data_IF_701442201588
#
_entry.id   IF_701442201588
#
_cell.length_a   1.000
_cell.length_b   1.000
_cell.length_c   1.000
_cell.angle_alpha   90.00
_cell.angle_beta   90.00
_cell.angle_gamma   90.00
#
_symmetry.space_group_name_H-M   'P 1'
#
loop_
_entity.id
_entity.type
_entity.pdbx_description
1 polymer ?
#
# COMPACT_ATOMS: atom_id res chain seq x y z
N UNK A 1 9.23 23.07 3.06
CA UNK A 1 9.34 23.58 1.54
C UNK A 1 10.87 23.46 1.21
N UNK A 2 11.00 22.66 0.24
CA UNK A 2 11.94 22.71 -0.76
C UNK A 2 11.56 21.96 -2.07
N UNK A 3 11.00 22.94 -2.70
CA UNK A 3 10.26 22.69 -3.70
C UNK A 3 11.74 22.64 -4.89
N UNK A 4 12.25 21.55 -5.19
CA UNK A 4 12.90 21.11 -6.49
C UNK A 4 11.53 21.45 -7.74
N UNK A 5 11.37 22.48 -8.34
CA UNK A 5 10.90 22.86 -9.50
C UNK A 5 11.95 23.23 -10.47
N UNK A 6 12.11 21.95 -11.17
CA UNK A 6 13.62 22.01 -12.21
C UNK A 6 12.72 22.72 -13.16
N UNK A 7 14.07 23.36 -13.12
CA UNK A 7 14.12 24.95 -14.63
C UNK A 7 14.66 23.83 -15.74
N UNK A 8 13.22 24.72 -16.66
CA UNK A 8 13.12 24.21 -18.31
C UNK A 8 15.19 24.23 -18.87
N UNK A 9 15.26 22.94 -19.01
CA UNK A 9 16.75 23.47 -20.02
C UNK A 9 17.44 22.13 -19.51
N UNK A 10 17.41 21.78 -17.94
CA UNK A 10 19.06 20.72 -17.43
C UNK A 10 18.64 19.63 -18.49
N UNK A 11 19.64 18.88 -18.79
CA UNK A 11 19.87 17.60 -19.08
C UNK A 11 19.06 16.64 -18.03
N UNK A 12 18.13 15.84 -18.64
CA UNK A 12 17.90 14.63 -17.43
C UNK A 12 19.18 14.03 -16.91
N UNK A 13 19.02 14.12 -15.83
CA UNK A 13 19.88 13.29 -14.57
C UNK A 13 20.06 12.30 -14.76
N UNK A 14 20.50 11.43 -15.04
CA UNK A 14 20.88 9.87 -15.20
C UNK A 14 19.68 9.46 -13.85
N UNK A 15 18.93 8.47 -14.91
CA UNK A 15 18.17 7.87 -13.95
C UNK A 15 19.28 7.12 -12.45
N UNK A 16 18.38 7.17 -11.72
CA UNK A 16 18.98 6.32 -10.20
C UNK A 16 19.00 5.00 -10.48
N UNK A 17 19.97 4.15 -10.19
CA UNK A 17 20.63 2.81 -10.38
C UNK A 17 20.92 2.32 -9.26
N UNK A 18 19.95 1.23 -8.92
CA UNK A 18 19.96 0.26 -7.46
C UNK A 18 20.48 -1.29 -8.01
N UNK A 19 21.85 -1.46 -7.30
CA UNK A 19 22.26 -2.85 -7.73
C UNK A 19 21.15 -3.73 -7.39
N UNK A 20 21.37 -4.88 -8.12
CA UNK A 20 20.17 -5.96 -7.91
C UNK A 20 21.12 -7.50 -7.83
N UNK A 21 21.46 -7.84 -6.77
CA UNK A 21 21.69 -9.47 -6.38
C UNK A 21 21.36 -10.10 -7.13
N UNK A 22 19.90 -10.47 -7.62
CA UNK A 22 19.24 -11.12 -8.55
C UNK A 22 20.01 -10.77 -10.11
N UNK A 23 20.35 -12.16 -10.49
CA UNK A 23 20.97 -12.06 -12.64
C UNK A 23 19.77 -12.69 -12.82
N UNK A 24 19.69 -12.23 -13.97
CA UNK A 24 18.85 -12.80 -15.41
C UNK A 24 18.13 -12.17 -16.64
N UNK A 25 17.39 -12.52 -17.31
CA UNK A 25 17.32 -11.71 -18.61
C UNK A 25 16.88 -10.24 -18.46
N UNK A 26 16.95 -9.24 -18.97
CA UNK A 26 16.49 -7.92 -19.12
C UNK A 26 14.74 -8.17 -19.03
N UNK A 27 14.47 -6.90 -18.21
CA UNK A 27 13.24 -6.99 -17.97
C UNK A 27 12.69 -4.89 -18.03
N UNK A 28 11.67 -4.85 -18.55
CA UNK A 28 11.20 -3.61 -18.45
C UNK A 28 10.12 -3.80 -17.94
N UNK A 29 10.21 -3.16 -16.61
CA UNK A 29 8.91 -2.77 -15.52
C UNK A 29 8.07 -1.66 -15.54
N UNK A 30 6.24 -1.41 -15.74
CA UNK A 30 5.88 -0.17 -15.57
C UNK A 30 5.10 0.28 -14.88
N UNK A 31 5.15 -0.35 -13.46
CA UNK A 31 5.00 0.68 -12.23
C UNK A 31 3.44 0.60 -12.24
N UNK A 32 3.09 1.12 -11.29
CA UNK A 32 1.45 1.31 -10.43
C UNK A 32 0.66 2.08 -12.09
N UNK A 33 -0.52 2.77 -11.06
CA UNK A 33 -0.76 4.00 -11.14
C UNK A 33 -0.99 5.37 -10.61
N UNK A 34 -0.85 5.50 -9.66
CA UNK A 34 -0.12 6.33 -8.95
C UNK A 34 1.24 6.50 -8.76
N UNK A 35 1.70 8.09 -8.83
CA UNK A 35 3.02 8.13 -8.51
C UNK A 35 3.90 7.08 -9.25
N UNK A 36 3.53 6.92 -10.99
CA UNK A 36 4.04 6.09 -11.57
C UNK A 36 5.29 6.53 -12.10
N UNK A 37 6.43 5.17 -11.77
CA UNK A 37 8.05 5.41 -12.43
C UNK A 37 8.11 3.57 -13.19
N UNK A 38 9.12 3.83 -14.08
CA UNK A 38 9.13 2.69 -15.27
C UNK A 38 10.76 2.11 -14.33
N UNK A 39 11.05 0.85 -14.27
CA UNK A 39 12.45 -0.01 -13.79
C UNK A 39 12.89 -0.71 -15.69
N UNK A 40 13.68 -0.47 -15.84
CA UNK A 40 14.76 -1.32 -16.43
C UNK A 40 15.57 -2.30 -15.53
N UNK A 41 15.24 -3.10 -15.13
CA UNK A 41 16.27 -4.49 -14.68
C UNK A 41 17.19 -5.12 -15.33
N UNK A 42 18.54 -4.68 -15.66
CA UNK A 42 19.67 -5.79 -16.65
C UNK A 42 21.05 -5.68 -15.65
N UNK A 43 21.53 -6.95 -16.28
CA UNK A 43 22.82 -6.56 -15.91
C UNK A 43 23.30 -6.64 -14.28
N UNK A 44 22.19 -6.98 -13.38
CA UNK A 44 22.41 -6.88 -11.91
C UNK A 44 22.38 -5.31 -11.60
N UNK A 45 21.45 -4.66 -12.61
CA UNK A 45 21.46 -2.96 -12.04
C UNK A 45 19.73 -3.06 -12.39
N UNK A 46 19.23 -2.05 -11.42
CA UNK A 46 17.58 -1.38 -11.90
C UNK A 46 17.73 0.18 -12.02
N UNK A 47 17.47 0.34 -13.39
CA UNK A 47 17.37 1.73 -13.57
C UNK A 47 15.97 2.74 -13.93
N UNK A 48 15.92 3.19 -12.97
CA UNK A 48 14.42 3.89 -11.91
C UNK A 48 14.14 5.12 -13.02
N UNK A 49 13.02 5.09 -13.99
CA UNK A 49 12.31 6.45 -14.33
C UNK A 49 11.95 7.49 -12.93
N UNK A 50 12.59 8.60 -13.66
CA UNK A 50 11.60 9.75 -12.76
C UNK A 50 9.88 9.31 -12.57
N UNK A 51 9.75 9.68 -11.44
CA UNK A 51 7.80 9.86 -11.56
C UNK A 51 7.16 10.99 -12.13
N UNK A 52 6.29 10.25 -13.20
CA UNK A 52 5.54 11.28 -13.58
C UNK A 52 4.23 11.46 -12.73
N UNK A 53 3.78 11.21 -11.72
CA UNK A 53 2.92 11.53 -11.12
C UNK A 53 1.67 10.59 -11.07
N UNK A 54 0.93 10.95 -11.02
CA UNK A 54 -0.48 9.89 -11.04
C UNK A 54 -1.20 9.61 -12.49
N UNK A 55 -1.77 8.72 -13.74
CA UNK A 55 -1.56 8.04 -15.01
C UNK A 55 -3.34 8.84 -14.40
N UNK A 56 -3.85 9.60 -14.45
CA UNK A 56 -5.32 10.13 -14.28
C UNK A 56 -5.21 11.53 -15.54
N UNK A 57 -3.80 11.81 -16.37
CA UNK A 57 -3.65 12.97 -17.59
C UNK A 57 -3.53 12.14 -18.54
N UNK A 58 -3.33 12.93 -19.27
CA UNK A 58 -2.87 12.59 -20.52
C UNK A 58 -1.66 13.31 -20.85
N UNK A 59 -1.09 14.20 -20.11
CA UNK A 59 0.48 14.51 -20.15
C UNK A 59 1.35 13.54 -19.19
N UNK A 60 0.71 12.84 -18.31
CA UNK A 60 1.64 12.15 -17.80
C UNK A 60 1.46 10.85 -18.39
N UNK A 61 0.33 10.25 -18.75
CA UNK A 61 0.56 9.18 -19.82
C UNK A 61 1.20 9.23 -20.75
N UNK A 62 1.36 10.23 -21.59
CA UNK A 62 2.23 10.99 -22.89
C UNK A 62 4.11 10.88 -22.23
N UNK A 63 4.28 11.17 -20.73
CA UNK A 63 5.44 10.99 -20.48
C UNK A 63 6.18 9.73 -19.82
N UNK A 64 5.32 9.31 -19.16
CA UNK A 64 5.17 7.48 -19.13
C UNK A 64 5.54 6.68 -20.38
N UNK A 65 4.88 6.68 -21.36
CA UNK A 65 5.28 6.64 -22.59
C UNK A 65 7.08 7.04 -23.46
N UNK A 66 6.97 8.14 -23.33
CA UNK A 66 8.70 8.38 -23.21
C UNK A 66 9.52 8.00 -22.39
N UNK A 67 9.53 7.55 -21.48
CA UNK A 67 10.00 6.97 -20.45
C UNK A 67 10.35 5.27 -20.77
N UNK A 68 9.53 4.84 -21.09
CA UNK A 68 9.52 3.72 -21.77
C UNK A 68 10.16 3.49 -23.55
N UNK A 69 10.40 4.36 -23.95
CA UNK A 69 11.12 4.48 -25.15
C UNK A 69 12.69 4.91 -24.77
N UNK A 70 12.71 5.60 -24.02
CA UNK A 70 14.13 6.14 -23.02
C UNK A 70 14.95 4.89 -22.34
N UNK A 71 13.86 4.30 -21.53
CA UNK A 71 14.27 2.84 -21.19
C UNK A 71 15.03 1.85 -22.01
N UNK A 72 13.80 1.45 -23.19
CA UNK A 72 14.27 0.54 -24.21
C UNK A 72 15.56 1.22 -25.03
N UNK A 73 15.56 2.47 -25.04
CA UNK A 73 16.96 2.84 -26.04
C UNK A 73 18.06 2.29 -25.17
N UNK A 74 18.43 2.22 -23.72
CA UNK A 74 19.19 1.40 -22.81
C UNK A 74 19.55 -0.32 -23.13
N UNK A 75 18.91 -0.73 -23.29
CA UNK A 75 18.63 -2.23 -23.37
C UNK A 75 17.24 -3.13 -24.51
N UNK A 76 17.52 -4.17 -24.23
CA UNK A 76 16.11 -5.28 -24.98
C UNK A 76 15.62 -6.05 -24.49
N UNK A 77 14.77 -5.86 -23.37
CA UNK A 77 13.68 -6.37 -22.25
C UNK A 77 13.75 -7.67 -22.93
N UNK A 78 13.93 -8.76 -22.60
CA UNK A 78 13.61 -9.94 -23.02
C UNK A 78 11.89 -10.49 -22.48
N UNK A 79 11.19 -9.79 -21.57
CA UNK A 79 9.74 -9.25 -21.17
C UNK A 79 9.66 -8.10 -20.56
N UNK A 80 8.17 -7.76 -20.55
CA UNK A 80 7.58 -6.61 -20.01
C UNK A 80 6.52 -6.95 -18.69
N UNK A 81 7.21 -6.07 -17.78
CA UNK A 81 6.24 -6.20 -16.45
C UNK A 81 5.50 -5.25 -16.25
N UNK A 82 4.02 -5.42 -15.75
CA UNK A 82 3.12 -4.52 -15.46
C UNK A 82 2.54 -4.47 -14.04
N UNK A 83 1.35 -4.13 -13.37
CA UNK A 83 0.56 -4.35 -12.53
C UNK A 83 -0.66 -5.26 -12.79
N UNK A 84 -0.93 -5.93 -12.17
CA UNK A 84 -2.34 -6.89 -12.66
C UNK A 84 -3.51 -6.15 -12.59
N UNK A 85 -4.01 -4.91 -12.48
CA UNK A 85 -4.74 -4.00 -12.94
C UNK A 85 -4.89 -3.91 -14.06
N UNK A 86 -6.02 -4.87 -15.26
CA UNK A 86 -5.92 -4.59 -16.81
C UNK A 86 -6.50 -3.42 -16.66
N UNK A 87 -7.32 -2.06 -16.21
CA UNK A 87 -6.99 -0.81 -16.75
C UNK A 87 -6.72 -0.10 -16.50
N UNK A 88 -5.54 -0.22 -15.71
CA UNK A 88 -4.37 0.66 -15.67
C UNK A 88 -3.80 0.85 -17.30
N UNK A 89 -3.53 2.55 -17.20
CA UNK A 89 -2.66 2.70 -18.76
C UNK A 89 -1.17 2.36 -18.74
N UNK A 90 -0.42 2.04 -17.76
CA UNK A 90 0.76 1.35 -17.57
C UNK A 90 0.54 0.05 -18.31
N UNK A 91 -0.34 -0.80 -17.65
CA UNK A 91 -0.76 -2.09 -18.04
C UNK A 91 -1.09 -2.46 -19.64
N UNK A 92 -1.98 -1.69 -20.30
CA UNK A 92 -2.49 -1.43 -21.63
C UNK A 92 -1.21 -1.21 -22.54
N UNK A 93 -0.60 0.14 -21.95
CA UNK A 93 0.95 0.38 -22.43
C UNK A 93 1.77 -0.93 -22.64
N UNK A 94 2.11 -1.48 -21.54
CA UNK A 94 3.26 -2.59 -21.14
C UNK A 94 2.76 -3.99 -22.26
N UNK A 95 1.40 -4.38 -22.43
CA UNK A 95 1.10 -5.05 -23.21
C UNK A 95 1.20 -5.17 -24.92
N UNK A 96 0.88 -3.42 -25.08
CA UNK A 96 0.84 -2.80 -26.25
C UNK A 96 2.12 -3.25 -26.52
N UNK A 97 3.34 -2.63 -25.89
CA UNK A 97 4.73 -2.59 -26.01
C UNK A 97 5.39 -4.53 -26.22
N UNK A 98 4.86 -5.14 -25.25
CA UNK A 98 5.01 -6.81 -25.55
C UNK A 98 4.48 -7.32 -26.58
N UNK A 99 3.70 -6.91 -27.15
CA UNK A 99 3.35 -7.43 -28.16
C UNK A 99 4.03 -7.01 -29.60
N UNK A 100 4.19 -5.64 -29.47
CA UNK A 100 5.14 -4.98 -30.23
C UNK A 100 6.25 -5.39 -30.59
N UNK A 101 7.27 -5.97 -29.55
CA UNK A 101 8.47 -6.84 -29.38
C UNK A 101 8.87 -7.71 -29.54
N UNK A 102 7.56 -8.45 -29.48
CA UNK A 102 7.67 -9.89 -29.17
C UNK A 102 7.63 -10.97 -28.12
N UNK A 103 8.10 -10.01 -27.05
CA UNK A 103 8.44 -10.75 -26.19
C UNK A 103 6.88 -10.72 -24.68
N UNK A 104 6.94 -11.48 -24.05
CA UNK A 104 6.14 -11.56 -22.97
C UNK A 104 5.85 -10.91 -22.15
N UNK A 105 4.45 -10.42 -21.74
CA UNK A 105 3.75 -9.80 -20.87
C UNK A 105 3.68 -10.25 -19.72
N UNK A 106 4.29 -9.89 -18.47
CA UNK A 106 3.92 -10.36 -16.82
C UNK A 106 3.37 -9.62 -16.35
N UNK A 107 2.23 -10.23 -15.61
CA UNK A 107 1.37 -9.57 -14.77
C UNK A 107 2.12 -9.64 -13.39
N UNK A 108 2.18 -8.98 -12.87
CA UNK A 108 2.88 -8.82 -11.33
C UNK A 108 1.67 -8.41 -10.28
N UNK A 109 1.32 -9.28 -9.33
CA UNK A 109 0.03 -9.05 -8.16
C UNK A 109 0.83 -7.54 -7.35
N UNK A 110 0.04 -6.33 -7.16
CA UNK A 110 0.42 -5.28 -6.94
C UNK A 110 1.09 -5.23 -5.42
N UNK A 111 0.58 -6.22 -4.68
CA UNK A 111 1.19 -5.87 -3.30
C UNK A 111 2.53 -7.33 -3.40
N UNK A 112 2.71 -7.98 -3.93
CA UNK A 112 3.68 -8.75 -4.10
C UNK A 112 4.62 -7.95 -4.86
N UNK A 113 4.63 -6.94 -5.30
CA UNK A 113 5.52 -6.09 -6.27
C UNK A 113 6.03 -4.95 -5.17
N UNK A 114 5.39 -4.90 -4.02
CA UNK A 114 5.55 -3.54 -3.05
C UNK A 114 6.60 -4.61 -2.30
N UNK A 115 6.13 -5.84 -1.82
CA UNK A 115 7.40 -6.79 -1.19
C UNK A 115 7.97 -7.13 -1.58
N UNK A 116 8.39 -7.68 -3.04
CA UNK A 116 9.53 -7.78 -3.78
C UNK A 116 10.23 -6.71 -4.13
N UNK A 117 9.74 -5.40 -4.07
CA UNK A 117 10.39 -4.00 -4.42
C UNK A 117 11.72 -4.36 -3.04
N UNK A 118 11.37 -4.03 -1.55
CA UNK A 118 11.60 -4.32 -0.83
C UNK A 118 13.27 -5.43 -0.70
N UNK A 119 12.47 -6.55 -1.22
CA UNK A 119 12.91 -7.63 -1.05
C UNK A 119 14.86 -7.53 -2.08
N UNK A 120 14.29 -6.69 -3.09
CA UNK A 120 15.24 -6.58 -4.23
C UNK A 120 16.23 -5.69 -3.86
N UNK A 121 15.72 -4.79 -3.45
CA UNK A 121 16.83 -3.14 -2.92
C UNK A 121 17.38 -3.93 -1.58
N UNK A 122 17.37 -4.64 -0.60
CA UNK A 122 17.92 -5.18 0.30
C UNK A 122 18.26 -6.51 0.16
N UNK A 123 18.54 -6.99 -1.12
CA UNK A 123 19.50 -7.93 -1.74
C UNK A 123 19.10 -9.24 -1.20
N UNK A 124 17.88 -9.53 -0.63
CA UNK A 124 17.56 -10.87 -0.08
C UNK A 124 16.98 -11.85 -0.73
N UNK A 125 17.86 -12.96 -1.24
CA UNK A 125 17.81 -14.07 -1.73
C UNK A 125 16.25 -15.24 -1.88
N UNK A 126 15.81 -15.27 -0.36
CA UNK A 126 14.93 -16.33 -0.38
C UNK A 126 13.77 -15.92 0.36
N UNK A 127 12.86 -16.62 0.55
CA UNK A 127 11.71 -16.49 1.17
C UNK A 127 11.92 -15.38 2.51
N UNK A 128 10.46 -14.96 2.46
CA UNK A 128 10.20 -13.94 3.33
C UNK A 128 8.76 -13.76 4.00
N UNK A 129 8.24 -13.07 4.84
CA UNK A 129 7.34 -12.58 5.11
C UNK A 129 7.11 -11.14 4.72
N UNK A 130 5.69 -10.69 4.04
CA UNK A 130 5.53 -8.90 3.07
C UNK A 130 4.18 -8.82 4.26
N UNK A 131 4.56 -7.67 4.80
CA UNK A 131 3.69 -7.07 5.13
C UNK A 131 3.69 -5.58 4.07
N UNK A 132 2.18 -6.15 3.23
CA UNK A 132 2.28 -5.07 2.08
C UNK A 132 0.91 -3.50 3.07
N UNK A 133 1.00 -2.77 3.39
CA UNK A 133 0.23 -2.08 3.92
C UNK A 133 -0.21 -0.50 3.14
N UNK A 134 -1.03 -0.93 2.37
CA UNK A 134 -1.55 0.73 1.41
C UNK A 134 -3.18 0.97 1.22
N UNK A 135 -3.40 1.53 0.65
CA UNK A 135 -4.38 2.56 0.22
C UNK A 135 -5.58 1.58 -1.11
N UNK A 136 -4.71 0.95 -2.13
CA UNK A 136 -5.83 -0.30 -2.74
C UNK A 136 -4.39 -0.32 -3.65
N UNK A 137 -4.66 -1.53 -3.74
CA UNK A 137 -4.37 -2.65 -5.04
C UNK A 137 -4.86 -3.69 -5.39
N UNK A 138 -4.86 -4.01 -6.89
CA UNK A 138 -6.48 -5.29 -7.46
C UNK A 138 -5.72 -6.56 -6.77
N UNK A 139 -6.75 -7.27 -5.64
CA UNK A 139 -6.32 -8.34 -5.20
C UNK A 139 -6.65 -9.65 -6.39
N UNK A 140 -5.73 -10.87 -6.29
CA UNK A 140 -6.09 -12.21 -7.17
C UNK A 140 -8.01 -12.16 -7.63
N UNK A 141 -8.53 -11.87 -6.28
CA UNK A 141 -9.95 -12.37 -6.25
C UNK A 141 -10.72 -11.20 -6.55
N UNK A 142 -9.74 -10.04 -7.17
CA UNK A 142 -10.93 -8.93 -7.67
C UNK A 142 -11.17 -7.72 -6.99
N UNK A 143 -11.02 -8.23 -5.71
CA UNK A 143 -11.44 -6.71 -4.57
C UNK A 143 -10.44 -5.95 -4.30
N UNK A 144 -10.59 -5.13 -3.44
CA UNK A 144 -9.49 -4.03 -3.23
C UNK A 144 -8.45 -4.64 -1.56
N UNK A 145 -7.54 -4.86 -2.28
CA UNK A 145 -6.61 -5.18 -1.14
C UNK A 145 -5.76 -3.94 -0.71
N UNK A 146 -5.26 -4.00 0.53
CA UNK A 146 -4.20 -2.48 1.31
C UNK A 146 -3.62 -2.82 2.54
N UNK A 147 -4.02 -4.14 3.16
CA UNK A 147 -3.65 -4.77 4.36
C UNK A 147 -3.47 -6.17 4.49
N UNK A 148 -2.28 -6.57 3.60
CA UNK A 148 -1.83 -7.84 3.52
C UNK A 148 -0.55 -8.35 4.16
N UNK A 149 -0.89 -9.67 4.44
CA UNK A 149 0.50 -10.21 5.01
C UNK A 149 0.38 -11.64 4.56
N UNK A 150 1.76 -11.40 3.72
CA UNK A 150 1.89 -12.36 2.28
C UNK A 150 3.64 -12.89 2.94
N UNK A 151 3.34 -14.14 2.25
CA UNK A 151 4.50 -14.89 2.06
C UNK A 151 5.18 -14.71 0.72
N UNK A 152 6.46 -14.76 0.83
CA UNK A 152 6.98 -14.24 -0.76
C UNK A 152 7.93 -14.99 -0.71
N UNK A 153 8.10 -15.88 -1.94
CA UNK A 153 9.42 -16.99 -2.32
C UNK A 153 9.62 -16.79 -3.93
N UNK A 154 10.20 -15.67 -4.17
CA UNK A 154 10.97 -15.45 -5.80
C UNK A 154 9.37 -14.69 -6.29
N UNK A 155 9.42 -15.93 -7.49
CA UNK A 155 8.15 -15.57 -8.56
C UNK A 155 6.95 -15.83 -7.46
N UNK A 156 6.72 -16.34 -6.57
CA UNK A 156 5.48 -16.72 -5.92
C UNK A 156 5.08 -16.09 -4.73
N UNK A 157 3.99 -15.94 -4.60
CA UNK A 157 3.61 -14.85 -3.15
C UNK A 157 1.97 -16.16 -2.77
N UNK A 158 1.93 -16.56 -1.22
CA UNK A 158 0.69 -16.88 -0.44
C UNK A 158 -0.15 -15.52 0.41
N UNK A 159 -1.08 -15.58 0.12
CA UNK A 159 -2.04 -14.47 1.32
C UNK A 159 -1.89 -15.19 2.36
N UNK A 160 -1.10 -15.63 3.06
CA UNK A 160 -1.42 -15.78 4.84
C UNK A 160 -2.27 -15.33 5.65
N UNK A 161 -2.92 -14.11 5.19
CA UNK A 161 -3.41 -13.47 5.84
C UNK A 161 -4.43 -11.94 5.29
N UNK A 162 -4.84 -11.17 5.72
CA UNK A 162 -5.40 -9.88 5.53
C UNK A 162 -6.09 -9.13 6.71
N UNK A 163 -6.52 -7.86 6.64
CA UNK A 163 -7.28 -6.89 7.47
C UNK A 163 -8.74 -7.47 7.26
N UNK A 164 -9.10 -7.65 8.33
CA UNK A 164 -11.14 -7.91 8.32
C UNK A 164 -11.37 -6.83 7.52
N UNK A 165 -12.13 -7.25 6.23
CA UNK A 165 -13.16 -6.16 5.04
C UNK A 165 -13.73 -5.63 5.87
N UNK A 166 -13.35 -3.65 5.37
CA UNK A 166 -14.54 -2.79 5.66
C UNK A 166 -15.53 -2.40 4.53
N UNK A 167 -16.57 -2.47 4.31
CA UNK A 167 -17.78 -2.09 3.11
C UNK A 167 -17.25 -0.43 2.53
N UNK A 168 -16.29 -0.90 1.09
CA UNK A 168 -16.20 0.67 0.74
C UNK A 168 -18.04 0.94 -0.54
N UNK A 169 -18.22 2.15 1.04
CA UNK A 169 -19.62 2.82 0.24
C UNK A 169 -19.72 4.12 -0.50
N UNK A 170 -19.48 3.60 -1.78
CA UNK A 170 -19.80 4.56 -2.72
C UNK A 170 -18.02 4.42 -3.40
N UNK A 171 -17.54 3.61 -3.20
CA UNK A 171 -15.98 2.59 -4.13
C UNK A 171 -14.76 4.04 -4.03
N UNK A 172 -14.88 4.35 -4.97
CA UNK A 172 -13.43 5.44 -5.33
C UNK A 172 -14.06 7.12 -4.41
N UNK A 173 -15.63 7.24 -4.17
CA UNK A 173 -15.91 8.21 -3.13
C UNK A 173 -15.38 8.15 -1.58
N UNK A 174 -15.51 6.69 -1.01
CA UNK A 174 -15.14 6.14 0.35
C UNK A 174 -13.36 6.48 0.45
N UNK A 175 -12.36 6.63 -0.48
CA UNK A 175 -10.88 7.13 -0.66
C UNK A 175 -10.95 8.26 -0.70
N UNK A 176 -12.54 9.33 -0.80
CA UNK A 176 -11.99 10.51 -0.55
C UNK A 176 -12.81 11.27 0.34
N UNK A 177 -14.03 10.79 1.02
CA UNK A 177 -14.66 10.91 1.94
C UNK A 177 -14.65 9.95 3.18
N UNK A 178 -14.00 10.19 4.22
CA UNK A 178 -13.91 9.26 5.45
C UNK A 178 -14.66 9.33 6.16
N UNK A 179 -15.51 10.10 6.14
CA UNK A 179 -16.96 10.16 6.89
C UNK A 179 -17.63 8.66 6.47
N UNK A 180 -17.23 8.33 4.95
CA UNK A 180 -17.87 6.79 5.01
C UNK A 180 -17.28 5.72 4.93
N UNK A 181 -16.33 6.23 5.87
CA UNK A 181 -15.50 4.97 6.02
C UNK A 181 -15.68 4.62 7.68
N UNK A 182 -15.93 5.92 8.24
CA UNK A 182 -16.37 6.17 9.88
C UNK A 182 -17.69 5.32 9.92
N UNK A 183 -18.27 6.26 8.93
CA UNK A 183 -19.99 5.49 9.25
C UNK A 183 -20.26 3.42 8.82
N UNK A 184 -19.09 2.82 7.76
CA UNK A 184 -19.04 1.78 7.71
C UNK A 184 -18.65 1.57 8.93
N UNK A 185 -17.47 1.75 9.81
CA UNK A 185 -17.17 1.51 11.25
C UNK A 185 -18.33 1.27 11.98
N UNK A 186 -19.37 2.54 11.90
CA UNK A 186 -20.63 2.32 12.84
C UNK A 186 -21.89 1.24 12.61
N UNK A 187 -21.77 1.17 11.40
CA UNK A 187 -22.57 0.07 10.74
C UNK A 187 -21.78 -1.54 10.86
N UNK A 188 -21.10 -1.36 11.35
CA UNK A 188 -20.33 -3.05 11.29
C UNK A 188 -20.13 -3.22 12.99
N UNK A 189 -20.10 -1.86 13.92
CA UNK A 189 -20.59 -1.57 15.41
C UNK A 189 -21.59 -2.14 15.76
N UNK A 190 -23.26 -2.09 14.62
CA UNK A 190 -24.40 -1.92 14.92
C UNK A 190 -25.10 -0.29 15.84
N UNK A 191 -23.87 0.74 15.14
CA UNK A 191 -24.57 1.93 15.62
C UNK A 191 -24.90 2.47 14.23
N UNK A 192 -25.62 2.32 13.24
CA UNK A 192 -25.92 2.71 11.57
C UNK A 192 -26.54 4.06 12.33
N UNK A 193 -27.63 3.96 13.36
CA UNK A 193 -28.57 5.06 13.40
C UNK A 193 -27.82 6.07 13.75
N UNK A 194 -26.53 6.10 14.34
CA UNK A 194 -26.01 7.16 14.51
C UNK A 194 -25.24 8.15 13.60
N UNK A 195 -25.11 7.18 12.19
CA UNK A 195 -24.31 7.71 11.14
C UNK A 195 -25.16 9.63 10.87
N UNK A 196 -26.39 9.27 10.29
CA UNK A 196 -27.01 10.61 10.10
C UNK A 196 -26.85 11.66 10.85
N UNK A 197 -26.94 11.39 12.34
CA UNK A 197 -26.90 12.97 12.89
C UNK A 197 -25.24 13.17 13.37
N UNK A 198 -24.08 12.08 13.34
CA UNK A 198 -22.99 12.40 13.50
C UNK A 198 -22.27 13.25 12.13
N UNK A 199 -22.94 12.74 11.02
CA UNK A 199 -22.26 13.45 9.87
C UNK A 199 -23.30 14.20 8.91
N UNK A 200 -24.01 15.00 9.97
CA UNK A 200 -25.51 15.70 9.58
C UNK A 200 -25.24 17.23 8.62
N UNK A 201 -23.81 17.08 8.49
CA UNK A 201 -22.91 18.13 7.46
C UNK A 201 -22.78 17.32 5.85
N UNK A 202 -22.69 16.41 6.13
CA UNK A 202 -22.66 15.50 4.95
C UNK A 202 -24.39 15.33 4.18
N UNK A 203 -24.48 15.60 2.85
CA UNK A 203 -25.75 15.57 2.48
C UNK A 203 -26.03 13.82 2.02
N UNK A 204 -25.45 13.15 1.68
CA UNK A 204 -25.55 11.71 1.46
C UNK A 204 -25.79 10.64 3.00
N UNK A 205 -25.54 11.27 4.18
CA UNK A 205 -25.46 10.95 5.65
C UNK A 205 -26.74 10.09 5.80
N UNK A 206 -27.80 10.78 5.68
CA UNK A 206 -29.01 9.06 5.85
C UNK A 206 -29.24 8.87 5.40
N UNK A 207 -28.79 8.51 4.55
CA UNK A 207 -28.95 6.89 2.75
C UNK A 207 -27.92 6.40 3.34
N UNK A 208 -26.86 6.91 4.01
CA UNK A 208 -25.38 5.76 4.21
C UNK A 208 -25.89 4.46 5.17
N UNK A 209 -26.31 4.88 5.53
CA UNK A 209 -26.73 3.24 6.82
C UNK A 209 -27.54 2.42 5.93
N UNK A 210 -28.40 2.74 5.33
CA UNK A 210 -29.68 1.89 4.03
C UNK A 210 -28.03 1.00 3.23
N UNK A 211 -27.45 2.33 2.67
CA UNK A 211 -26.55 1.53 1.90
C UNK A 211 -25.49 0.77 2.28
N UNK A 212 -24.82 0.72 3.24
CA UNK A 212 -24.44 -0.20 3.95
C UNK A 212 -25.33 -1.75 4.29
N UNK A 213 -26.34 -1.22 4.37
CA UNK A 213 -27.26 -2.98 4.10
C UNK A 213 -27.08 -3.69 2.60
N UNK A 214 -26.67 -3.14 2.05
CA UNK A 214 -26.28 -3.81 0.57
C UNK A 214 -24.88 -4.00 0.18
N UNK A 215 -24.44 -5.09 0.69
CA UNK A 215 -23.27 -5.78 -0.04
C UNK A 215 -22.76 -5.54 -1.85
N UNK A 216 -24.07 -5.64 -2.02
CA UNK A 216 -24.10 -5.37 -3.49
C UNK A 216 -23.34 -3.85 -4.18
N UNK A 217 -23.00 -3.49 -3.32
CA UNK A 217 -23.18 -1.31 -3.68
C UNK A 217 -22.17 -1.25 -2.77
N UNK A 218 -21.72 -2.17 -1.72
CA UNK A 218 -20.29 -2.25 -0.89
C UNK A 218 -19.22 -3.00 -0.91
N UNK A 219 -18.53 -3.04 -2.05
CA UNK A 219 -17.68 -3.64 -2.37
C UNK A 219 -16.73 -3.53 -1.31
N UNK A 220 -15.85 -4.86 -0.74
CA UNK A 220 -15.57 -5.18 0.71
C UNK A 220 -13.50 -4.56 0.12
N UNK A 221 -13.16 -4.29 1.04
CA UNK A 221 -11.86 -3.76 1.02
C UNK A 221 -11.02 -4.62 2.43
N UNK A 222 -9.40 -4.44 1.84
CA UNK A 222 -8.84 -5.05 3.43
C UNK A 222 -7.92 -4.29 3.35
N UNK A 223 -7.77 -2.92 2.90
CA UNK A 223 -7.09 -1.52 2.87
C UNK A 223 -6.53 -0.86 4.33
N UNK A 224 -5.50 -0.93 4.51
CA UNK A 224 -4.51 -0.33 6.45
C UNK A 224 -5.26 1.00 5.78
N UNK A 225 -5.02 1.75 4.48
CA UNK A 225 -5.23 3.59 3.95
C UNK A 225 -6.86 3.79 4.18
N UNK A 226 -7.88 2.77 4.33
CA UNK A 226 -9.38 2.78 4.56
C UNK A 226 -9.33 3.12 6.48
N UNK A 227 -8.79 2.25 6.88
CA UNK A 227 -8.59 2.00 8.15
C UNK A 227 -8.00 3.04 8.44
N UNK A 228 -6.88 3.91 8.51
CA UNK A 228 -6.84 5.41 8.81
C UNK A 228 -7.88 6.02 8.37
N UNK A 229 -8.62 6.02 7.05
CA UNK A 229 -9.02 6.94 6.93
C UNK A 229 -11.12 6.80 7.74
N UNK A 230 -11.34 5.70 7.94
CA UNK A 230 -12.45 5.25 9.11
C UNK A 230 -11.97 5.99 10.35
N UNK A 231 -10.51 5.45 11.10
CA UNK A 231 -9.93 6.58 12.28
C UNK A 231 -10.61 8.15 12.22
N UNK A 232 -9.56 8.73 11.10
CA UNK A 232 -9.94 10.08 10.80
C UNK A 232 -10.93 10.39 10.75
N UNK A 233 -12.19 9.70 9.94
CA UNK A 233 -13.24 10.53 10.19
C UNK A 233 -14.28 10.30 11.39
N UNK A 234 -14.01 9.10 12.46
CA UNK A 234 -14.45 9.09 13.70
C UNK A 234 -13.75 10.21 14.14
N UNK A 235 -12.55 10.44 14.80
CA UNK A 235 -12.19 11.52 15.35
C UNK A 235 -12.67 12.75 14.53
N UNK A 236 -13.28 12.97 14.08
CA UNK A 236 -13.43 14.28 13.26
C UNK A 236 -12.59 15.27 12.39
N UNK A 237 -11.49 14.18 12.05
CA UNK A 237 -10.20 14.95 11.91
C UNK A 237 -10.26 15.61 10.61
N UNK A 238 -10.51 14.76 9.16
CA UNK A 238 -10.61 14.91 8.16
C UNK A 238 -11.96 14.05 7.39
N UNK A 239 -13.12 14.67 6.94
CA UNK A 239 -14.30 14.43 6.97
C UNK A 239 -14.45 13.80 5.25
N UNK A 240 -13.48 15.16 4.25
CA UNK A 240 -13.83 14.83 2.93
C UNK A 240 -12.22 15.49 2.83
N UNK A 241 -11.65 14.46 1.55
CA UNK A 241 -9.66 15.08 1.40
C UNK A 241 -10.07 15.86 0.63
N UNK A 242 -8.88 16.90 -0.06
CA UNK A 242 -9.16 17.77 -0.68
C UNK A 242 -7.52 17.04 -1.99
N UNK A 243 -6.67 16.51 -1.23
CA UNK A 243 -5.40 15.70 -1.50
C UNK A 243 -5.37 14.53 -1.45
N UNK A 244 -5.20 13.73 -2.10
CA UNK A 244 -4.46 12.43 -1.45
C UNK A 244 -3.92 12.05 0.28
N UNK A 245 -4.28 11.21 0.44
CA UNK A 245 -3.98 10.81 1.99
C UNK A 245 -3.97 11.95 3.30
N UNK A 246 -4.41 12.96 3.31
CA UNK A 246 -4.85 13.93 3.63
C UNK A 246 -5.42 13.64 5.26
N UNK A 247 -6.63 12.85 5.07
CA UNK A 247 -7.05 11.78 6.59
C UNK A 247 -5.85 11.28 7.34
N UNK A 248 -4.92 10.25 6.36
CA UNK A 248 -4.13 9.95 7.23
C UNK A 248 -2.87 11.19 7.98
N UNK A 249 -2.15 11.54 7.39
CA UNK A 249 -1.76 12.60 7.43
C UNK A 249 -1.93 13.50 8.66
N UNK A 250 -3.49 14.07 8.80
CA UNK A 250 -4.10 14.75 9.65
C UNK A 250 -4.04 13.94 10.88
N UNK A 251 -4.01 12.59 11.55
CA UNK A 251 -4.23 11.78 12.02
C UNK A 251 -3.19 11.44 12.35
N UNK A 252 -1.90 11.07 11.89
CA UNK A 252 -0.59 11.16 12.68
C UNK A 252 -0.03 12.48 12.93
N UNK A 253 -0.24 13.48 12.54
CA UNK A 253 0.36 14.55 13.26
C UNK A 253 -0.67 14.87 14.62
N UNK A 254 -1.81 14.71 14.63
CA UNK A 254 -2.50 14.51 15.97
C UNK A 254 -2.08 13.74 16.79
N UNK A 255 -1.92 12.75 16.23
CA UNK A 255 -1.04 11.43 17.48
C UNK A 255 0.23 11.99 17.70
N UNK A 256 1.15 12.71 16.66
CA UNK A 256 2.70 12.86 17.25
C UNK A 256 2.56 14.27 18.30
N UNK A 257 1.40 14.93 17.80
CA UNK A 257 1.59 16.45 18.99
C UNK A 257 0.92 15.61 20.51
N UNK A 258 0.32 14.70 20.17
CA UNK A 258 -0.37 13.89 21.64
C UNK A 258 0.91 13.37 22.05
N UNK A 259 1.79 12.32 21.60
CA UNK A 259 2.69 11.89 22.30
C UNK A 259 3.90 12.80 22.85
N UNK A 260 4.62 13.39 21.53
CA UNK A 260 5.41 14.34 22.25
C UNK A 260 4.45 15.62 23.50
N UNK A 261 3.77 15.61 23.72
CA UNK A 261 3.26 16.12 25.18
C UNK A 261 3.18 15.26 26.10
N UNK A 262 3.01 13.98 26.32
CA UNK A 262 2.07 13.19 26.74
C UNK A 262 3.27 11.93 27.55
N UNK A 263 4.18 11.58 26.36
CA UNK A 263 4.69 10.62 26.44
C UNK A 263 4.23 9.39 25.62
N UNK A 264 4.81 7.99 25.79
CA UNK A 264 4.09 6.97 25.49
C UNK A 264 3.25 6.13 25.91
N UNK A 265 1.87 5.94 24.86
CA UNK A 265 0.68 5.39 25.40
C UNK A 265 0.71 3.79 25.26
N UNK A 266 0.23 3.35 26.04
CA UNK A 266 0.07 1.53 26.36
C UNK A 266 -1.03 0.98 25.05
N UNK A 267 -0.52 0.45 24.55
CA UNK A 267 -1.52 -0.39 23.40
C UNK A 267 -2.63 -0.68 23.99
N UNK A 268 -3.50 -1.02 23.70
CA UNK A 268 -5.56 -1.63 23.97
C UNK A 268 -5.60 -3.24 23.69
N UNK A 269 -4.84 -4.10 24.44
CA UNK A 269 -5.16 -5.20 23.98
C UNK A 269 -6.34 -5.78 23.35
N UNK A 270 -7.35 -5.17 23.94
CA UNK A 270 -8.60 -5.54 22.98
C UNK A 270 -9.13 -4.85 21.89
N UNK A 271 -8.33 -3.95 21.56
CA UNK A 271 -8.12 -3.40 20.39
C UNK A 271 -8.38 -4.24 19.24
N UNK A 272 -7.67 -5.15 19.15
CA UNK A 272 -7.71 -6.02 17.72
C UNK A 272 -8.29 -7.45 17.91
N UNK A 273 -8.62 -8.20 17.39
CA UNK A 273 -8.66 -9.74 17.19
C UNK A 273 -8.28 -10.52 15.65
N UNK A 274 -7.76 -11.35 16.09
CA UNK A 274 -7.07 -12.16 15.11
C UNK A 274 -7.63 -13.74 14.76
N UNK A 275 -8.59 -13.88 14.14
CA UNK A 275 -9.31 -15.24 13.67
C UNK A 275 -8.43 -16.26 13.11
N UNK A 276 -8.90 -17.31 13.36
CA UNK A 276 -8.37 -18.66 12.56
C UNK A 276 -7.91 -19.00 11.31
N UNK A 277 -8.23 -18.28 10.44
CA UNK A 277 -8.12 -17.57 9.21
C UNK A 277 -7.10 -16.38 9.02
N UNK A 278 -6.65 -15.57 9.54
CA UNK A 278 -5.39 -15.26 9.69
C UNK A 278 -6.15 -13.63 9.27
N UNK A 279 -7.32 -13.58 9.52
CA UNK A 279 -7.53 -12.03 9.45
C UNK A 279 -7.71 -11.50 10.62
N UNK A 280 -7.00 -10.35 10.65
CA UNK A 280 -6.48 -8.90 11.59
C UNK A 280 -8.07 -8.45 11.71
N UNK A 281 -8.79 -8.05 12.64
CA UNK A 281 -9.48 -7.30 12.52
C UNK A 281 -9.29 -5.74 13.47
N UNK A 282 -9.38 -4.93 12.97
CA UNK A 282 -9.20 -3.58 13.97
C UNK A 282 -10.48 -2.63 14.33
N UNK A 283 -11.59 -3.66 13.83
CA UNK A 283 -12.78 -3.00 14.33
C UNK A 283 -13.18 -2.52 15.99
N UNK A 284 -12.22 -3.45 16.69
CA UNK A 284 -12.22 -2.76 18.49
C UNK A 284 -11.84 -1.70 19.06
N UNK A 285 -10.75 -1.40 17.89
CA UNK A 285 -10.25 -0.35 18.34
C UNK A 285 -11.16 0.78 17.46
N UNK A 286 -11.22 0.91 16.66
CA UNK A 286 -11.94 1.96 15.31
C UNK A 286 -13.18 2.02 15.96
N UNK A 287 -14.02 1.07 16.60
CA UNK A 287 -15.06 1.46 17.91
C UNK A 287 -15.27 2.27 18.68
N UNK A 288 -13.93 2.09 19.32
CA UNK A 288 -13.83 2.11 20.20
C UNK A 288 -13.73 4.31 20.18
N UNK A 289 -13.06 4.58 19.02
CA UNK A 289 -12.84 5.75 18.56
C UNK A 289 -13.92 6.73 18.54
N UNK A 290 -15.32 6.37 18.46
CA UNK A 290 -16.50 6.71 17.80
C UNK A 290 -16.95 7.38 19.28
N UNK A 291 -15.96 7.55 20.56
CA UNK A 291 -16.70 7.87 21.68
C UNK A 291 -15.26 8.37 22.15
N UNK A 292 -14.57 8.50 21.47
CA UNK A 292 -13.05 9.73 22.29
C UNK A 292 -13.81 10.85 21.75
N UNK A 293 -13.30 11.86 22.65
CA UNK A 293 -13.48 13.13 22.70
C UNK A 293 -12.47 13.86 22.43
N UNK A 294 -10.99 13.67 22.49
CA UNK A 294 -9.82 14.15 22.71
C UNK A 294 -9.24 13.40 21.73
N UNK A 295 -9.24 13.98 19.81
CA UNK A 295 -8.72 13.56 18.60
C UNK A 295 -7.51 13.00 18.68
N UNK A 296 -6.81 13.90 19.31
CA UNK A 296 -5.48 13.43 19.40
C UNK A 296 -4.75 12.44 20.23
N UNK A 297 -5.72 12.58 21.27
CA UNK A 297 -5.51 10.97 22.05
C UNK A 297 -6.18 9.85 21.44
N UNK A 298 -7.06 10.12 20.53
CA UNK A 298 -7.48 8.56 19.65
C UNK A 298 -6.50 8.22 18.66
N UNK A 299 -6.40 9.35 17.92
CA UNK A 299 -5.21 9.33 17.04
C UNK A 299 -3.75 8.89 17.73
N UNK A 300 -3.33 8.76 18.91
CA UNK A 300 -1.82 7.82 19.10
C UNK A 300 -2.33 6.37 19.45
N UNK A 301 -3.63 6.49 20.41
CA UNK A 301 -4.20 4.79 20.75
C UNK A 301 -4.55 4.13 19.45
N UNK A 302 -4.77 4.90 18.59
CA UNK A 302 -5.14 3.83 17.25
C UNK A 302 -3.65 3.75 16.73
N UNK A 303 -2.62 4.45 16.47
CA UNK A 303 -1.49 4.10 15.95
C UNK A 303 -0.98 3.07 16.74
N UNK A 304 -0.74 3.18 18.29
CA UNK A 304 -0.04 2.47 19.20
C UNK A 304 -0.18 0.70 19.31
N UNK A 305 -2.26 1.00 19.34
CA UNK A 305 -2.33 -0.42 19.10
C UNK A 305 -2.36 -1.31 17.92
N UNK A 306 -2.66 -0.34 16.80
CA UNK A 306 -2.02 -0.33 15.28
C UNK A 306 -1.11 -1.53 15.16
N UNK A 307 0.01 -0.66 15.79
CA UNK A 307 1.66 -1.30 15.61
C UNK A 307 1.59 -2.97 16.52
N UNK A 308 0.57 -3.20 17.52
CA UNK A 308 1.02 -4.04 18.39
C UNK A 308 0.13 -5.19 17.63
N UNK A 309 -1.10 -4.76 16.85
CA UNK A 309 -1.76 -5.76 16.52
C UNK A 309 -1.16 -6.29 15.20
N UNK A 310 -0.22 -5.12 14.52
CA UNK A 310 0.70 -6.54 13.66
C UNK A 310 1.56 -7.18 14.04
N UNK A 311 2.48 -6.43 15.31
CA UNK A 311 3.38 -7.38 15.68
C UNK A 311 2.99 -8.39 16.24
N UNK A 312 2.06 -8.63 16.71
CA UNK A 312 1.38 -9.90 17.06
C UNK A 312 0.55 -10.61 15.64
N UNK A 313 0.31 -10.15 14.55
CA UNK A 313 -0.45 -10.59 13.37
C UNK A 313 0.62 -11.37 12.89
N UNK A 314 2.22 -10.83 12.72
CA UNK A 314 3.42 -11.39 12.16
C UNK A 314 4.09 -12.54 12.95
N UNK A 315 3.53 -12.11 14.04
CA UNK A 315 4.14 -13.27 15.16
C UNK A 315 3.35 -14.40 14.98
N UNK A 316 2.36 -14.66 14.88
CA UNK A 316 1.23 -16.03 13.97
C UNK A 316 1.87 -16.56 12.77
N UNK A 317 2.17 -15.23 12.02
CA UNK A 317 3.02 -16.24 10.69
C UNK A 317 4.20 -16.74 10.76
N UNK A 318 4.73 -16.28 11.90
CA UNK A 318 6.14 -16.65 12.14
C UNK A 318 6.22 -18.46 12.83
N UNK A 319 5.65 -18.21 13.73
CA UNK A 319 4.97 -19.61 14.20
C UNK A 319 4.80 -20.61 13.35
N UNK A 320 3.89 -19.91 12.54
CA UNK A 320 3.11 -21.20 11.35
C UNK A 320 3.96 -21.29 10.25
N UNK A 321 5.17 -20.33 9.89
CA UNK A 321 5.81 -20.61 8.51
C UNK A 321 7.25 -21.30 9.20
N UNK A 322 7.89 -20.52 9.96
CA UNK A 322 9.05 -20.40 10.73
C UNK A 322 9.53 -19.27 9.92
N UNK A 323 9.49 -18.64 9.06
CA UNK A 323 10.24 -17.45 8.35
C UNK A 323 10.29 -16.08 9.95
N UNK A 324 11.24 -15.88 9.69
CA UNK A 324 11.82 -14.76 10.75
C UNK A 324 12.69 -13.15 9.71
N UNK A 325 12.23 -13.44 7.88
CA UNK A 325 12.41 -12.04 7.44
C UNK A 325 11.22 -11.46 6.94
N UNK A 326 10.99 -10.15 7.83
CA UNK A 326 9.72 -9.72 7.42
C UNK A 326 10.09 -8.20 6.60
N UNK A 327 9.62 -8.10 5.28
CA UNK A 327 9.49 -6.97 4.67
C UNK A 327 8.39 -6.18 4.95
N UNK A 328 8.56 -4.80 5.53
CA UNK A 328 7.62 -3.83 5.37
C UNK A 328 7.37 -3.29 4.12
N UNK A 329 6.22 -3.08 3.74
CA UNK A 329 6.19 -2.13 2.33
C UNK A 329 4.89 -1.86 2.36
N UNK A 330 4.37 -0.68 1.25
CA UNK A 330 3.43 -0.21 1.12
C UNK A 330 3.51 0.97 1.26
N UNK A 331 2.07 2.05 0.52
CA UNK A 331 1.96 4.08 0.83
C UNK A 331 1.75 4.04 2.40
N UNK A 332 1.17 2.92 3.00
CA UNK A 332 0.83 3.52 4.38
C UNK A 332 2.08 3.74 5.21
N UNK A 333 3.32 3.15 4.82
CA UNK A 333 4.54 3.36 5.65
C UNK A 333 5.76 4.39 5.64
N UNK A 334 4.46 5.51 4.92
CA UNK A 334 5.03 6.84 4.76
C UNK A 334 5.17 7.63 6.23
N UNK A 335 3.64 6.91 7.07
CA UNK A 335 3.28 7.30 8.22
C UNK A 335 4.73 7.07 8.98
N UNK A 336 5.02 7.93 9.68
CA UNK A 336 6.70 7.79 10.59
C UNK A 336 6.32 7.55 12.05
N UNK A 337 4.84 7.65 12.68
CA UNK A 337 5.01 6.60 13.46
C UNK A 337 5.17 5.37 13.43
N UNK A 338 4.22 4.92 12.23
CA UNK A 338 3.89 3.26 11.79
C UNK A 338 5.21 2.74 11.59
N UNK A 339 5.83 3.78 10.52
CA UNK A 339 6.92 3.30 10.23
C UNK A 339 8.51 2.46 11.31
N UNK A 340 8.27 3.32 12.10
CA UNK A 340 9.30 3.36 13.16
C UNK A 340 8.90 2.48 14.01
N UNK A 341 7.52 2.82 14.78
CA UNK A 341 7.37 1.98 16.06
C UNK A 341 7.12 0.63 15.39
N UNK A 342 6.87 -0.01 14.27
CA UNK A 342 6.47 -1.25 13.92
C UNK A 342 8.01 -2.12 13.77
N UNK A 343 9.09 -1.20 12.63
CA UNK A 343 9.88 -1.71 12.83
C UNK A 343 10.72 -1.72 13.38
N UNK A 344 10.68 -1.04 14.48
CA UNK A 344 11.58 -1.34 15.98
C UNK A 344 11.32 -2.82 16.71
N UNK A 345 9.61 -2.47 16.89
CA UNK A 345 9.56 -3.92 17.64
C UNK A 345 9.13 -4.86 17.43
N UNK A 346 8.98 -4.95 15.83
CA UNK A 346 9.29 -6.63 15.33
C UNK A 346 10.84 -7.15 15.42
N UNK A 347 12.29 -6.26 15.65
CA UNK A 347 13.54 -6.13 15.53
C UNK A 347 13.63 -6.74 16.99
N UNK A 348 12.32 -5.98 18.16
CA UNK A 348 12.51 -6.26 19.40
C UNK A 348 11.86 -7.92 19.85
N UNK A 349 11.29 -8.21 19.36
CA UNK A 349 10.71 -9.35 18.75
C UNK A 349 12.26 -10.51 18.29
N UNK A 350 13.57 -9.98 17.73
CA UNK A 350 14.26 -11.47 17.11
C UNK A 350 13.89 -11.07 15.52
N UNK A 351 13.17 -10.48 15.47
CA UNK A 351 12.99 -10.58 13.31
C UNK A 351 13.79 -10.04 12.94
N UNK A 352 14.29 -10.29 11.34
CA UNK A 352 14.97 -9.51 11.08
C UNK A 352 14.03 -8.79 9.74
N UNK A 353 13.99 -7.34 10.21
CA UNK A 353 12.97 -6.29 9.61
C UNK A 353 14.12 -5.64 8.25
N UNK A 354 13.12 -6.06 6.87
CA UNK A 354 13.51 -5.42 5.85
C UNK A 354 13.00 -3.96 5.18
N UNK A 355 12.94 -3.14 5.21
CA UNK A 355 12.25 -1.80 4.69
C UNK A 355 13.00 -1.24 3.41
N UNK A 356 11.92 -0.38 3.14
CA UNK A 356 12.72 0.72 1.88
C UNK A 356 13.78 1.33 2.68
N UNK A 357 14.76 1.78 1.78
CA UNK A 357 15.86 2.50 1.76
C UNK A 357 15.97 3.51 0.87
N UNK A 358 16.37 3.19 -0.23
CA UNK A 358 16.74 3.68 -1.65
C UNK A 358 15.50 4.17 -2.65
N UNK A 359 14.49 3.39 -2.47
CA UNK A 359 13.22 4.08 -3.13
C UNK A 359 11.90 4.33 -1.60
N UNK A 360 10.82 4.31 -2.67
CA UNK A 360 9.76 4.87 -1.88
C UNK A 360 9.26 3.55 -1.19
N UNK A 361 8.36 3.29 -0.44
CA UNK A 361 7.68 1.81 -0.33
C UNK A 361 6.05 1.55 -0.90
N UNK A 362 6.20 2.95 -1.02
CA UNK A 362 4.85 2.90 -1.64
C UNK A 362 4.98 2.83 -3.96
N UNK A 363 3.95 3.55 -4.48
CA UNK A 363 3.91 3.06 -5.68
C UNK A 363 4.73 3.67 -6.68
N UNK A 364 5.91 4.94 -5.92
CA UNK A 364 6.80 4.69 -6.66
C UNK A 364 8.44 4.16 -6.99
N UNK A 365 8.24 3.31 -6.11
CA UNK A 365 8.68 1.68 -6.05
C UNK A 365 8.65 0.71 -6.82
N UNK A 366 7.12 0.58 -7.44
CA UNK A 366 6.28 -0.57 -7.46
C UNK A 366 7.06 -1.36 -8.84
N UNK A 367 7.85 -0.74 -9.87
CA UNK A 367 8.22 -1.03 -11.23
C UNK A 367 9.93 -1.92 -10.67
N UNK A 368 10.57 -1.86 -9.48
CA UNK A 368 11.62 -2.19 -9.01
C UNK A 368 11.06 -3.82 -8.49
N UNK A 369 10.01 -3.86 -8.00
CA UNK A 369 9.49 -4.92 -7.63
C UNK A 369 8.67 -6.53 -8.54
N UNK A 370 7.84 -5.50 -9.42
CA UNK A 370 7.48 -6.17 -10.69
C UNK A 370 8.34 -6.55 -11.64
N UNK A 371 9.96 -5.81 -11.71
CA UNK A 371 11.13 -6.38 -12.15
C UNK A 371 11.65 -7.88 -12.28
N UNK A 372 11.82 -7.51 -11.06
CA UNK A 372 12.07 -8.84 -9.80
C UNK A 372 11.53 -9.69 -9.67
N UNK A 373 9.97 -9.63 -9.79
CA UNK A 373 9.20 -10.43 -9.68
C UNK A 373 9.26 -11.55 -11.37
N UNK A 374 9.66 -10.48 -12.35
CA UNK A 374 9.45 -10.83 -13.47
C UNK A 374 10.65 -11.80 -14.18
N UNK A 375 12.03 -11.45 -13.53
CA UNK A 375 13.18 -12.11 -13.27
C UNK A 375 13.60 -13.44 -12.65
N UNK A 376 12.76 -13.78 -11.85
CA UNK A 376 12.27 -14.86 -11.25
C UNK A 376 11.65 -15.75 -11.68
N UNK A 377 10.23 -15.12 -12.42
CA UNK A 377 9.35 -16.00 -13.07
C UNK A 377 10.37 -16.83 -14.48
N UNK A 378 11.34 -15.86 -15.13
CA UNK A 378 11.97 -16.03 -16.18
C UNK A 378 13.12 -17.21 -15.78
N UNK A 379 13.87 -17.59 -14.66
CA UNK A 379 14.61 -17.63 -14.14
C UNK A 379 14.36 -19.41 -13.99
N UNK A 380 12.87 -19.54 -13.70
CA UNK A 380 12.22 -20.96 -13.38
C UNK A 380 11.81 -21.56 -14.31
N UNK A 381 11.91 -20.68 -15.75
CA UNK A 381 11.45 -21.41 -16.90
C UNK A 381 10.08 -21.71 -17.32
N UNK A 382 9.40 -21.50 -18.46
CA UNK A 382 7.86 -21.42 -19.26
C UNK A 382 7.59 -22.68 -18.69
#
# INVERSE_FOLDING_TARGET
MNSNLASPGAAPLAPPSIPLTLHGPAVLAFGAYFKNALCLAQDGAAQMSATVGDLDTPDACREMDAWSHVLLSQGAPAAIAHDLHPDFHSSRSACALATRLGVPAIAVQHHHAHVAAVLAENGHPGPALGLALDGVGLGTDGTAWGGELLQVDGAHFERLGHLAPLPLAGGDRAAREPWRMAGAVLHLAGRADEIATRFAAQPAAAMLGNLLTRDTLCPPTSSLGRAFDAAAGLLGLCPVMRVEAEAAIALERAATDYLERVGDVTPEPEGWTIDGAGRLSLLPILTSLADETDAAQGASRFHVTLTAALVAWVGQAVERTGLTVVALSGGCLHNRILSQRLGAALREHGLTVLEAQRLSPGDAGLALGQAWVAIHHLNEGF
#
